data_IF_277129553316
#
_entry.id   IF_277129553316
#
_cell.length_a   1.000
_cell.length_b   1.000
_cell.length_c   1.000
_cell.angle_alpha   90.00
_cell.angle_beta   90.00
_cell.angle_gamma   90.00
#
_symmetry.space_group_name_H-M   'P 1'
#
loop_
_entity.id
_entity.type
_entity.pdbx_description
1 polymer ?
#
# COMPACT_ATOMS: atom_id res chain seq x y z
N UNK A 1 -15.59 -10.85 3.61
CA UNK A 1 -16.81 -10.55 2.36
C UNK A 1 -15.56 -11.93 1.45
N UNK A 2 -16.62 -12.84 0.92
CA UNK A 2 -15.62 -13.19 -0.06
C UNK A 2 -15.47 -12.66 -1.24
N UNK A 3 -14.44 -11.86 -1.57
CA UNK A 3 -13.90 -11.10 -2.63
C UNK A 3 -13.15 -11.39 -3.70
N UNK A 4 -13.86 -12.63 -4.42
CA UNK A 4 -13.72 -14.01 -5.08
C UNK A 4 -14.33 -12.80 -6.81
N UNK A 5 -13.60 -12.08 -7.53
CA UNK A 5 -13.29 -11.21 -8.56
C UNK A 5 -14.24 -11.67 -9.73
N UNK A 6 -15.53 -11.73 -10.08
CA UNK A 6 -16.60 -12.54 -11.67
C UNK A 6 -14.78 -12.55 -12.32
N UNK A 7 -15.12 -13.27 -13.69
CA UNK A 7 -14.11 -13.15 -14.75
C UNK A 7 -14.34 -12.09 -15.57
N UNK A 8 -15.82 -11.64 -16.25
CA UNK A 8 -16.03 -10.26 -16.58
C UNK A 8 -14.92 -9.24 -15.56
N UNK A 9 -14.88 -8.80 -14.59
CA UNK A 9 -14.36 -8.08 -13.62
C UNK A 9 -12.95 -8.08 -13.68
N UNK A 10 -12.29 -9.70 -13.51
CA UNK A 10 -10.56 -9.96 -13.96
C UNK A 10 -10.37 -9.50 -15.35
N UNK A 11 -11.13 -9.44 -16.41
CA UNK A 11 -10.50 -9.01 -17.86
C UNK A 11 -10.44 -7.76 -17.65
N UNK A 12 -11.64 -7.08 -17.34
CA UNK A 12 -11.50 -5.37 -17.39
C UNK A 12 -10.62 -5.06 -16.79
N UNK A 13 -9.96 -5.31 -15.50
CA UNK A 13 -9.28 -4.79 -14.61
C UNK A 13 -7.85 -5.42 -15.54
N UNK A 14 -7.49 -6.39 -16.20
CA UNK A 14 -6.19 -7.08 -16.76
C UNK A 14 -5.79 -6.11 -18.19
N UNK A 15 -7.73 -5.54 -18.66
CA UNK A 15 -7.00 -4.54 -19.99
C UNK A 15 -6.84 -3.37 -19.74
N UNK A 16 -7.54 -2.52 -18.73
CA UNK A 16 -6.83 -1.42 -18.06
C UNK A 16 -5.44 -1.48 -17.60
N UNK A 17 -4.71 -2.67 -16.98
CA UNK A 17 -3.76 -2.44 -16.64
C UNK A 17 -2.78 -2.53 -17.78
N UNK A 18 -3.14 -3.05 -19.25
CA UNK A 18 -2.70 -3.29 -20.51
C UNK A 18 -2.91 -1.82 -20.93
N UNK A 19 -3.54 -1.16 -20.82
CA UNK A 19 -3.83 0.02 -21.26
C UNK A 19 -3.09 1.11 -20.33
N UNK A 20 -2.33 0.93 -19.44
CA UNK A 20 -1.72 1.74 -18.82
C UNK A 20 -2.92 2.78 -18.07
N UNK A 21 -4.02 1.94 -17.87
CA UNK A 21 -5.46 3.13 -17.07
C UNK A 21 -5.25 2.60 -15.37
N UNK A 22 -6.13 3.58 -14.54
CA UNK A 22 -5.86 3.51 -13.33
C UNK A 22 -7.09 2.61 -12.93
N UNK A 23 -6.66 1.57 -11.91
CA UNK A 23 -7.31 0.70 -11.22
C UNK A 23 -8.07 1.36 -10.09
N UNK A 24 -9.33 1.09 -9.61
CA UNK A 24 -10.25 0.95 -8.74
C UNK A 24 -9.03 0.33 -7.98
N UNK A 25 -8.67 1.28 -6.53
CA UNK A 25 -7.88 1.15 -5.63
C UNK A 25 -8.20 -0.49 -4.99
N UNK A 26 -10.03 -0.69 -4.56
CA UNK A 26 -10.70 -1.49 -4.05
C UNK A 26 -10.40 -3.39 -4.46
N UNK A 27 -9.82 -2.93 -5.86
CA UNK A 27 -10.03 -4.21 -6.85
C UNK A 27 -8.52 -4.95 -6.79
N UNK A 28 -7.64 -3.53 -5.91
CA UNK A 28 -5.85 -4.31 -6.50
C UNK A 28 -5.85 -5.59 -5.44
N UNK A 29 -6.41 -5.78 -4.18
CA UNK A 29 -6.18 -6.87 -3.78
C UNK A 29 -6.83 -8.05 -4.01
N UNK A 30 -8.41 -8.00 -4.48
CA UNK A 30 -9.12 -8.85 -4.74
C UNK A 30 -8.18 -9.30 -6.01
N UNK A 31 -7.67 -8.57 -6.73
CA UNK A 31 -6.90 -8.89 -8.31
C UNK A 31 -5.75 -9.48 -8.22
N UNK A 32 -5.21 -8.73 -7.40
CA UNK A 32 -3.62 -9.90 -6.92
C UNK A 32 -3.43 -11.27 -6.47
N UNK A 33 -4.64 -11.64 -5.34
CA UNK A 33 -4.84 -12.53 -4.30
C UNK A 33 -5.79 -13.88 -5.30
N UNK A 34 -6.42 -13.29 -6.80
CA UNK A 34 -6.85 -14.26 -7.59
C UNK A 34 -6.10 -15.37 -7.77
N UNK A 35 -6.31 -16.52 -7.18
CA UNK A 35 -5.30 -17.97 -7.83
C UNK A 35 -6.49 -18.59 -9.05
N UNK A 36 -6.16 -19.52 -9.90
CA UNK A 36 -7.01 -20.17 -10.67
C UNK A 36 -6.60 -21.48 -10.15
N UNK A 37 -7.72 -21.99 -10.23
CA UNK A 37 -8.04 -23.51 -10.17
C UNK A 37 -7.14 -23.90 -10.77
N UNK A 38 -6.56 -25.31 -10.66
CA UNK A 38 -5.76 -26.62 -11.17
C UNK A 38 -6.46 -26.74 -11.91
N UNK A 39 -6.25 -26.92 -13.29
CA UNK A 39 -6.89 -28.15 -14.51
C UNK A 39 -7.68 -28.80 -14.10
N UNK A 40 -9.09 -28.48 -14.21
CA UNK A 40 -10.56 -28.85 -14.41
C UNK A 40 -10.09 -30.52 -14.71
N UNK A 41 -11.02 -31.31 -14.02
CA UNK A 41 -10.77 -33.08 -13.82
C UNK A 41 -11.11 -33.48 -15.82
N UNK A 42 -11.68 -32.65 -16.03
CA UNK A 42 -12.23 -32.76 -17.52
C UNK A 42 -10.72 -32.73 -18.47
N UNK A 43 -9.95 -31.78 -18.12
CA UNK A 43 -8.64 -31.54 -18.82
C UNK A 43 -7.82 -32.65 -18.91
N UNK A 44 -7.94 -33.34 -17.16
CA UNK A 44 -7.14 -34.11 -17.01
C UNK A 44 -7.18 -35.55 -17.51
N UNK A 45 -8.58 -35.78 -17.86
CA UNK A 45 -9.17 -36.92 -18.29
C UNK A 45 -9.04 -37.15 -19.65
N UNK A 46 -8.78 -35.72 -20.44
CA UNK A 46 -8.43 -35.58 -22.00
C UNK A 46 -7.14 -35.99 -22.35
N UNK A 47 -6.48 -35.28 -21.16
CA UNK A 47 -4.73 -35.36 -21.41
C UNK A 47 -4.44 -37.14 -21.21
N UNK A 48 -4.80 -37.77 -20.83
CA UNK A 48 -4.26 -38.86 -20.49
C UNK A 48 -5.53 -40.12 -22.05
N UNK A 49 -6.63 -39.42 -22.52
CA UNK A 49 -7.19 -40.15 -23.14
C UNK A 49 -6.30 -39.87 -24.96
N UNK A 50 -5.51 -38.43 -25.08
CA UNK A 50 -5.28 -38.13 -26.29
C UNK A 50 -3.67 -38.84 -26.28
N UNK A 51 -3.22 -38.70 -25.33
CA UNK A 51 -1.75 -39.52 -25.08
C UNK A 51 -1.86 -41.17 -25.24
N UNK A 52 -3.18 -42.29 -24.97
CA UNK A 52 -3.65 -42.99 -25.40
C UNK A 52 -4.20 -43.05 -26.59
N UNK A 53 -4.70 -42.35 -27.12
CA UNK A 53 -4.98 -42.28 -28.43
C UNK A 53 -3.70 -42.14 -29.64
N UNK A 54 -2.91 -41.50 -29.22
CA UNK A 54 -1.54 -41.20 -30.23
C UNK A 54 -0.64 -42.56 -29.74
N UNK A 55 -0.80 -43.09 -28.57
CA UNK A 55 0.28 -44.26 -28.38
C UNK A 55 -0.48 -45.60 -29.38
N UNK A 56 -1.75 -45.54 -29.19
CA UNK A 56 -2.78 -46.77 -30.03
C UNK A 56 -2.82 -46.36 -31.77
N UNK A 57 -2.69 -45.15 -31.83
CA UNK A 57 -2.32 -45.10 -33.47
C UNK A 57 -0.89 -45.35 -33.72
N UNK A 58 -0.14 -44.81 -33.10
CA UNK A 58 1.36 -44.93 -33.31
C UNK A 58 1.69 -46.58 -33.02
N UNK A 59 1.50 -47.15 -32.42
CA UNK A 59 1.31 -48.72 -32.17
C UNK A 59 0.52 -49.44 -33.33
N UNK A 60 -0.43 -49.40 -33.50
CA UNK A 60 -1.32 -49.97 -34.74
C UNK A 60 -0.36 -49.45 -36.14
N UNK A 61 -0.31 -48.28 -36.67
CA UNK A 61 0.35 -47.97 -37.93
C UNK A 61 1.78 -48.72 -38.34
N UNK A 62 2.52 -48.72 -36.82
CA UNK A 62 3.96 -49.08 -36.95
C UNK A 62 4.12 -50.66 -37.12
N UNK A 63 3.02 -51.45 -35.83
CA UNK A 63 3.66 -52.34 -35.55
C UNK A 63 2.73 -53.86 -36.53
N UNK A 64 1.50 -53.40 -36.79
CA UNK A 64 0.22 -54.22 -37.39
C UNK A 64 0.57 -53.24 -38.92
N UNK A 65 1.06 -53.01 -40.02
CA UNK A 65 0.66 -52.39 -40.99
C UNK A 65 -0.74 -52.61 -42.26
N UNK A 66 0.01 -53.89 -42.17
CA UNK A 66 -1.80 -54.41 -42.56
C UNK A 66 -3.16 -54.55 -42.10
N UNK A 67 -3.21 -54.27 -40.72
CA UNK A 67 -4.32 -54.14 -40.01
C UNK A 67 -4.82 -52.42 -40.20
N UNK A 68 -3.69 -51.65 -40.28
CA UNK A 68 -3.90 -50.32 -40.44
C UNK A 68 -4.68 -49.75 -42.04
N UNK A 69 -3.59 -50.25 -42.67
CA UNK A 69 -4.33 -50.20 -44.49
C UNK A 69 -5.99 -51.09 -44.86
N UNK A 70 -6.06 -51.70 -43.82
CA UNK A 70 -7.69 -52.44 -43.54
C UNK A 70 -8.79 -51.12 -42.81
N UNK A 71 -8.49 -50.30 -42.21
CA UNK A 71 -9.14 -49.60 -41.02
C UNK A 71 -8.98 -48.52 -42.24
N UNK A 72 -7.64 -48.23 -43.12
CA UNK A 72 -8.32 -47.01 -43.83
C UNK A 72 -8.84 -47.10 -44.81
N UNK A 73 -8.47 -48.54 -45.29
CA UNK A 73 -9.46 -48.87 -46.80
C UNK A 73 -11.10 -49.00 -46.67
N UNK A 74 -11.59 -49.20 -45.54
CA UNK A 74 -12.61 -48.57 -44.35
C UNK A 74 -13.11 -47.40 -44.18
N UNK A 75 -12.74 -46.64 -44.33
CA UNK A 75 -13.09 -45.12 -43.84
C UNK A 75 -13.72 -44.34 -45.11
N UNK A 76 -14.52 -43.44 -44.72
CA UNK A 76 -15.01 -42.80 -46.19
C UNK A 76 -14.14 -41.66 -46.55
N UNK A 77 -14.24 -41.87 -48.35
CA UNK A 77 -13.53 -41.22 -49.21
C UNK A 77 -13.27 -39.48 -48.54
N UNK A 78 -13.83 -39.19 -47.53
CA UNK A 78 -13.77 -38.06 -47.66
C UNK A 78 -12.89 -37.64 -46.92
N UNK A 79 -11.85 -38.49 -46.80
CA UNK A 79 -10.38 -38.53 -46.56
C UNK A 79 -9.36 -38.57 -47.41
N UNK A 80 -10.04 -38.55 -48.68
CA UNK A 80 -9.24 -38.42 -49.90
C UNK A 80 -8.54 -37.06 -49.96
N UNK A 81 -7.64 -36.91 -49.86
CA UNK A 81 -7.27 -35.22 -50.30
C UNK A 81 -7.08 -35.38 -51.60
N UNK A 82 -7.41 -33.82 -52.01
CA UNK A 82 -7.08 -33.84 -53.30
C UNK A 82 -5.71 -33.28 -54.04
N UNK A 83 -5.58 -33.82 -55.23
CA UNK A 83 -4.61 -34.62 -55.96
C UNK A 83 -2.93 -33.96 -55.53
N UNK A 84 -3.55 -32.23 -55.73
CA UNK A 84 -2.47 -31.63 -55.40
C UNK A 84 -2.05 -30.87 -54.00
N UNK A 85 -3.03 -31.60 -52.94
CA UNK A 85 -2.38 -31.50 -52.09
C UNK A 85 -2.05 -32.65 -51.28
N UNK A 86 -1.56 -33.81 -51.81
CA UNK A 86 -1.40 -35.58 -51.64
C UNK A 86 0.21 -35.07 -52.43
N UNK A 87 0.54 -34.41 -53.43
CA UNK A 87 1.69 -33.96 -54.27
C UNK A 87 2.10 -33.32 -53.29
N UNK A 88 1.76 -32.40 -52.70
CA UNK A 88 2.59 -31.02 -52.14
C UNK A 88 2.93 -31.65 -50.53
N UNK A 89 1.93 -32.86 -49.64
CA UNK A 89 2.44 -33.30 -48.90
C UNK A 89 3.94 -34.39 -49.20
N UNK A 90 3.38 -34.75 -49.95
CA UNK A 90 4.50 -36.08 -50.30
C UNK A 90 6.09 -35.21 -51.00
N UNK A 91 5.99 -34.07 -51.56
CA UNK A 91 6.81 -33.01 -51.94
C UNK A 91 7.64 -33.21 -50.51
N UNK A 92 6.52 -32.53 -49.54
CA UNK A 92 7.49 -32.14 -47.81
C UNK A 92 7.84 -33.33 -47.38
N UNK A 93 7.09 -34.32 -47.86
CA UNK A 93 7.85 -35.67 -47.24
C UNK A 93 9.38 -36.69 -47.34
N UNK A 94 9.49 -36.09 -49.07
CA UNK A 94 10.29 -36.51 -50.06
C UNK A 94 11.97 -35.66 -49.68
N UNK A 95 11.52 -34.18 -48.86
CA UNK A 95 12.94 -33.34 -48.12
C UNK A 95 12.85 -34.22 -47.26
N UNK A 96 11.84 -34.43 -46.26
CA UNK A 96 12.56 -35.24 -44.81
C UNK A 96 12.98 -36.77 -44.93
N UNK A 97 12.36 -37.68 -45.86
CA UNK A 97 12.57 -39.15 -45.50
C UNK A 97 11.84 -39.27 -47.15
N UNK A 98 11.41 -40.75 -47.21
CA UNK A 98 10.37 -41.36 -48.41
C UNK A 98 9.32 -40.53 -48.80
N UNK A 99 8.49 -40.86 -49.52
CA UNK A 99 7.37 -39.71 -49.90
C UNK A 99 6.38 -40.77 -49.41
N UNK A 100 5.00 -40.61 -48.92
CA UNK A 100 4.09 -41.91 -48.89
C UNK A 100 3.46 -42.22 -49.74
N UNK A 101 3.37 -41.42 -51.07
CA UNK A 101 2.93 -41.92 -52.06
C UNK A 101 1.12 -43.00 -52.59
N UNK A 102 0.56 -41.77 -51.54
CA UNK A 102 -0.66 -42.53 -51.19
C UNK A 102 -1.50 -41.05 -51.25
N UNK A 103 -3.35 -41.08 -51.54
CA UNK A 103 -3.88 -39.54 -51.37
C UNK A 103 -4.79 -40.16 -50.47
N UNK A 104 -4.60 -40.65 -49.58
CA UNK A 104 -5.53 -40.72 -48.53
C UNK A 104 -5.03 -40.25 -47.17
N UNK A 105 -5.65 -39.09 -46.90
CA UNK A 105 -4.83 -38.61 -45.55
C UNK A 105 -4.35 -38.99 -44.58
N UNK A 106 -5.22 -40.19 -44.43
CA UNK A 106 -4.26 -41.29 -43.03
C UNK A 106 -3.34 -41.97 -43.43
N UNK A 107 -2.60 -42.07 -44.36
CA UNK A 107 -1.28 -42.27 -44.47
C UNK A 107 -0.14 -41.45 -44.05
N UNK A 108 -0.55 -40.18 -44.40
CA UNK A 108 0.20 -38.96 -44.03
C UNK A 108 0.23 -38.94 -42.51
N UNK A 109 -1.19 -38.65 -42.03
CA UNK A 109 -1.25 -39.05 -39.99
C UNK A 109 0.12 -39.68 -39.12
N UNK A 110 0.39 -40.58 -39.64
CA UNK A 110 1.41 -41.49 -38.68
C UNK A 110 3.01 -39.90 -39.06
N UNK A 111 2.79 -39.63 -40.23
CA UNK A 111 4.34 -38.71 -40.70
C UNK A 111 3.81 -37.41 -39.84
N UNK A 112 2.60 -37.15 -40.31
CA UNK A 112 2.28 -35.40 -39.57
C UNK A 112 2.51 -35.65 -37.94
N UNK A 113 1.73 -36.57 -37.28
CA UNK A 113 1.96 -36.98 -35.62
C UNK A 113 3.28 -36.97 -35.19
N UNK A 114 4.30 -37.54 -36.48
CA UNK A 114 5.99 -37.98 -36.04
C UNK A 114 6.47 -36.71 -35.74
N UNK A 115 6.38 -36.04 -37.38
CA UNK A 115 7.38 -34.75 -37.59
C UNK A 115 6.44 -33.33 -37.42
N UNK A 116 5.36 -33.34 -37.26
CA UNK A 116 4.64 -31.91 -36.63
C UNK A 116 4.32 -32.14 -34.97
N UNK A 117 4.18 -33.75 -34.64
CA UNK A 117 3.89 -33.63 -32.96
C UNK A 117 4.39 -34.58 -32.21
N UNK A 118 5.82 -34.02 -32.27
CA UNK A 118 6.97 -35.62 -31.20
C UNK A 118 6.30 -34.98 -29.96
N UNK A 119 5.99 -35.54 -28.95
CA UNK A 119 5.12 -35.49 -27.46
C UNK A 119 5.26 -34.16 -26.79
N UNK A 120 6.27 -33.30 -26.79
CA UNK A 120 6.55 -31.96 -26.69
C UNK A 120 5.39 -30.97 -27.29
N UNK A 121 5.74 -31.04 -29.22
CA UNK A 121 4.40 -30.62 -29.26
C UNK A 121 2.86 -30.64 -29.27
N UNK A 122 2.17 -31.51 -28.94
CA UNK A 122 1.34 -31.99 -28.30
C UNK A 122 0.89 -31.06 -27.56
N UNK A 123 1.63 -31.05 -26.57
CA UNK A 123 1.37 -30.16 -25.19
C UNK A 123 1.39 -29.12 -25.06
N UNK A 124 2.45 -28.71 -26.12
CA UNK A 124 2.78 -27.40 -26.13
C UNK A 124 1.49 -26.12 -26.96
N UNK A 125 0.71 -27.11 -28.36
CA UNK A 125 -0.12 -26.19 -28.70
C UNK A 125 -1.55 -26.88 -28.32
N UNK A 126 -1.61 -27.63 -27.53
CA UNK A 126 -2.63 -27.85 -26.72
C UNK A 126 -2.47 -26.66 -25.41
N UNK A 127 -1.40 -26.97 -24.84
CA UNK A 127 -1.43 -25.60 -23.98
C UNK A 127 -1.34 -24.13 -24.56
N UNK A 128 -1.16 -24.16 -25.89
CA UNK A 128 -1.09 -22.97 -26.88
C UNK A 128 -3.22 -22.75 -27.36
N UNK A 129 -3.33 -23.60 -27.92
CA UNK A 129 -4.92 -23.70 -27.89
C UNK A 129 -6.15 -23.90 -26.86
N UNK A 130 -6.09 -24.50 -25.78
CA UNK A 130 -6.46 -24.42 -24.48
C UNK A 130 -5.70 -23.97 -23.32
N UNK A 131 -4.89 -23.37 -23.39
CA UNK A 131 -4.98 -21.51 -22.20
C UNK A 131 -5.65 -20.80 -22.91
N UNK A 132 -6.87 -20.85 -21.80
CA UNK A 132 -7.96 -19.61 -21.76
C UNK A 132 -7.32 -18.14 -21.78
N UNK A 133 -7.03 -17.49 -22.95
CA UNK A 133 -6.41 -16.25 -23.68
C UNK A 133 -6.53 -15.62 -22.28
N UNK A 134 -7.97 -15.50 -21.52
CA UNK A 134 -8.44 -14.76 -20.48
C UNK A 134 -7.72 -15.32 -19.38
N UNK A 135 -7.09 -16.07 -19.18
CA UNK A 135 -6.34 -16.11 -17.75
C UNK A 135 -4.97 -16.10 -17.84
N UNK A 136 -4.72 -16.32 -19.08
CA UNK A 136 -2.81 -15.90 -19.28
C UNK A 136 -3.02 -14.06 -19.30
N UNK A 137 -4.36 -13.76 -20.02
CA UNK A 137 -3.85 -11.94 -19.87
C UNK A 137 -4.25 -11.28 -18.72
N UNK A 138 -4.79 -11.91 -17.50
CA UNK A 138 -4.98 -11.78 -16.09
C UNK A 138 -3.68 -12.01 -15.34
N UNK A 139 -3.05 -13.42 -15.74
CA UNK A 139 -1.73 -13.73 -14.95
C UNK A 139 -0.67 -12.54 -15.38
N UNK A 140 -0.46 -11.98 -16.22
CA UNK A 140 0.52 -11.22 -17.02
C UNK A 140 0.16 -10.04 -16.78
N UNK A 141 -0.64 -9.55 -16.31
CA UNK A 141 -1.72 -8.06 -15.81
C UNK A 141 -1.24 -8.12 -13.93
N UNK A 142 -1.55 -9.32 -13.46
CA UNK A 142 -1.00 -9.35 -12.22
C UNK A 142 0.51 -9.35 -11.66
N UNK A 143 1.23 -9.41 -12.95
CA UNK A 143 2.96 -9.77 -12.71
C UNK A 143 3.20 -8.22 -12.78
N UNK A 144 2.30 -7.70 -13.58
CA UNK A 144 2.74 -6.07 -14.23
C UNK A 144 2.47 -5.38 -12.94
N UNK A 145 0.76 -5.43 -11.94
CA UNK A 145 0.57 -4.46 -11.67
C UNK A 145 1.57 -4.66 -10.04
N UNK A 146 1.98 -5.92 -10.03
CA UNK A 146 2.88 -6.35 -8.54
C UNK A 146 3.91 -5.62 -8.82
N UNK A 147 4.86 -5.80 -9.92
CA UNK A 147 6.22 -4.85 -10.46
C UNK A 147 5.44 -3.35 -9.92
N UNK A 148 4.74 -2.75 -10.89
CA UNK A 148 4.08 -1.78 -10.25
C UNK A 148 4.31 -1.05 -8.91
N UNK A 149 3.59 -1.93 -8.38
CA UNK A 149 3.28 -1.50 -6.99
C UNK A 149 4.81 -1.66 -6.55
N UNK A 150 5.83 -2.93 -6.88
CA UNK A 150 7.36 -2.93 -5.97
C UNK A 150 8.29 -1.35 -6.40
N UNK A 151 8.01 -0.99 -7.62
CA UNK A 151 8.28 0.24 -8.03
C UNK A 151 7.89 1.76 -7.58
N UNK A 152 6.84 1.08 -7.33
CA UNK A 152 5.95 3.03 -6.75
C UNK A 152 5.68 3.36 -8.00
N UNK A 153 5.28 3.24 -8.95
CA UNK A 153 4.62 3.36 -10.34
C UNK A 153 3.07 3.14 -10.46
N UNK A 154 2.26 2.43 -9.33
CA UNK A 154 0.97 1.94 -10.14
C UNK A 154 -0.07 2.69 -10.41
N UNK A 155 -0.65 2.68 -10.82
CA UNK A 155 -1.99 3.87 -11.54
C UNK A 155 -3.08 3.33 -10.87
N UNK A 156 -3.59 4.34 -9.56
CA UNK A 156 -5.03 3.81 -8.99
C UNK A 156 -5.96 4.87 -9.41
N UNK A 157 -6.93 4.36 -8.92
CA UNK A 157 -8.39 5.36 -8.87
C UNK A 157 -8.98 4.94 -7.53
N UNK A 158 -8.99 5.99 -6.87
CA UNK A 158 -9.77 6.42 -5.67
C UNK A 158 -11.13 6.89 -5.70
N UNK A 159 -12.33 6.78 -4.61
CA UNK A 159 -12.97 7.43 -4.47
C UNK A 159 -13.13 8.95 -4.58
N UNK A 160 -14.10 9.77 -4.42
CA UNK A 160 -13.60 11.14 -4.32
C UNK A 160 -13.50 11.25 -2.80
N UNK A 161 -12.61 12.17 -2.48
CA UNK A 161 -12.75 12.27 -1.10
C UNK A 161 -11.75 11.26 -0.24
N UNK A 162 -11.18 11.14 -1.18
CA UNK A 162 -9.66 10.38 -0.76
C UNK A 162 -8.17 11.31 0.09
N UNK A 163 -7.66 10.67 0.87
CA UNK A 163 -6.30 11.37 1.54
C UNK A 163 -5.57 11.39 0.63
N UNK A 164 -4.14 11.93 -0.15
CA UNK A 164 -2.77 11.82 -0.25
C UNK A 164 -1.94 11.96 0.92
N UNK A 165 -1.48 11.22 1.84
CA UNK A 165 -0.54 10.50 3.04
C UNK A 165 1.10 10.98 2.54
N UNK A 166 1.69 11.92 3.04
CA UNK A 166 3.17 11.86 2.80
C UNK A 166 3.59 11.11 3.99
N UNK A 167 4.03 10.19 3.89
CA UNK A 167 5.08 9.50 4.99
C UNK A 167 6.22 9.70 5.04
N UNK A 168 7.31 9.21 6.22
CA UNK A 168 8.45 8.67 6.11
C UNK A 168 8.80 7.61 6.97
N UNK A 169 10.09 7.25 7.31
CA UNK A 169 10.38 6.03 7.56
C UNK A 169 10.06 5.99 8.61
N UNK A 170 8.57 5.04 9.38
CA UNK A 170 8.32 4.77 10.73
C UNK A 170 7.18 5.29 11.05
N UNK A 171 6.30 6.49 10.42
CA UNK A 171 5.03 6.47 10.78
C UNK A 171 3.73 5.78 10.98
N UNK A 172 3.66 5.69 12.71
CA UNK A 172 2.52 4.14 12.86
C UNK A 172 1.23 5.03 12.92
N UNK A 173 0.75 6.57 13.19
CA UNK A 173 -0.15 6.94 12.33
C UNK A 173 -0.77 6.71 11.11
N UNK A 174 0.09 7.03 10.60
CA UNK A 174 -0.28 6.54 8.86
C UNK A 174 -0.66 5.44 8.60
N UNK A 175 0.46 4.36 9.04
CA UNK A 175 0.04 3.00 8.97
C UNK A 175 -1.04 2.08 9.78
N UNK A 176 -1.04 3.06 10.71
CA UNK A 176 -2.61 2.47 11.53
C UNK A 176 -4.12 2.93 10.89
N UNK A 177 -3.51 4.36 10.08
CA UNK A 177 -4.64 4.71 9.33
C UNK A 177 -5.19 4.04 8.07
N UNK A 178 -4.18 3.74 7.22
CA UNK A 178 -4.20 2.60 6.22
C UNK A 178 -4.62 1.26 6.30
N UNK A 179 -3.89 0.98 7.89
CA UNK A 179 -4.28 -0.70 8.27
C UNK A 179 -5.69 -1.11 8.07
N UNK A 180 -6.21 0.15 8.73
CA UNK A 180 -7.87 -0.15 9.24
C UNK A 180 -8.83 -0.09 7.66
N UNK A 181 -8.45 0.74 6.27
CA UNK A 181 -9.31 0.93 5.49
C UNK A 181 -7.93 1.29 4.69
N UNK A 182 -7.43 0.34 3.51
CA UNK A 182 -6.78 0.78 2.80
C UNK A 182 -6.79 1.93 1.37
N UNK A 183 -8.35 1.74 1.33
CA UNK A 183 -8.56 3.23 0.23
C UNK A 183 -9.05 4.06 0.64
N UNK A 184 -9.04 4.54 2.39
CA UNK A 184 -8.88 5.83 2.86
C UNK A 184 -7.80 6.90 1.95
N UNK A 185 -6.95 6.35 1.59
CA UNK A 185 -5.70 7.04 0.69
C UNK A 185 -4.49 6.51 0.43
N UNK A 186 -3.78 6.99 -0.76
CA UNK A 186 -2.86 6.73 -1.10
C UNK A 186 -1.62 7.36 -0.40
N UNK A 187 -0.47 6.34 -0.18
CA UNK A 187 0.63 6.38 0.86
C UNK A 187 1.84 6.80 -0.29
N UNK A 188 2.65 8.13 -0.06
CA UNK A 188 3.39 8.73 -0.37
C UNK A 188 4.79 8.99 0.37
N UNK A 189 5.95 7.75 -0.32
CA UNK A 189 7.06 8.15 0.64
C UNK A 189 8.12 7.43 -0.51
N UNK A 190 9.45 7.67 0.16
CA UNK A 190 10.58 7.20 -0.67
C UNK A 190 10.89 5.61 -0.88
N UNK A 191 10.15 4.90 -0.22
CA UNK A 191 10.07 3.55 -0.40
C UNK A 191 8.79 2.70 -0.32
N UNK A 192 9.03 1.38 -0.76
CA UNK A 192 7.56 0.80 -0.36
C UNK A 192 7.64 0.56 0.88
N UNK A 193 6.16 0.90 1.50
CA UNK A 193 5.63 0.51 2.94
C UNK A 193 4.97 -1.26 2.97
N UNK A 194 5.27 -1.55 4.12
CA UNK A 194 5.38 -3.09 3.92
C UNK A 194 3.74 -3.15 4.09
N UNK A 195 2.92 -1.93 4.92
CA UNK A 195 1.62 -2.25 5.37
C UNK A 195 0.79 -1.87 4.19
N UNK A 196 0.61 -1.44 3.09
CA UNK A 196 -0.02 -0.99 1.93
C UNK A 196 0.37 -1.51 0.54
N UNK A 197 -0.24 -1.30 -0.44
CA UNK A 197 0.05 -2.12 -2.24
C UNK A 197 -0.03 -0.88 -2.55
N UNK A 198 -1.28 -0.12 -2.16
CA UNK A 198 -1.73 1.48 -2.42
C UNK A 198 -0.64 2.30 -2.16
N UNK A 199 0.72 2.55 -3.21
CA UNK A 199 1.31 3.68 -2.71
C UNK A 199 2.32 4.20 -3.83
N UNK A 200 3.26 5.34 -3.62
CA UNK A 200 3.48 5.86 -4.93
C UNK A 200 4.78 6.79 -4.81
N UNK A 201 5.92 6.02 -5.09
CA UNK A 201 6.89 6.31 -4.81
C UNK A 201 7.51 8.03 -5.04
N UNK A 202 7.86 9.02 -3.92
CA UNK A 202 7.98 9.95 -3.68
C UNK A 202 9.27 10.37 -2.75
N UNK A 203 10.87 10.67 -3.63
CA UNK A 203 11.76 11.43 -2.07
C UNK A 203 12.12 12.75 -3.02
N UNK A 204 12.18 13.66 -1.66
CA UNK A 204 12.59 15.30 -1.26
C UNK A 204 13.28 15.13 -2.58
N UNK A 205 14.60 14.69 -2.78
CA UNK A 205 15.47 14.40 -3.94
C UNK A 205 15.23 14.72 -5.06
N UNK A 206 13.57 14.31 -5.57
CA UNK A 206 13.52 14.74 -6.77
C UNK A 206 12.76 15.69 -7.55
N UNK A 207 12.63 16.51 -6.93
CA UNK A 207 12.14 17.87 -6.86
C UNK A 207 10.18 17.76 -7.50
N UNK A 208 10.13 18.80 -8.59
CA UNK A 208 9.05 19.02 -8.86
C UNK A 208 8.27 18.30 -9.42
N UNK A 209 9.28 17.17 -10.78
CA UNK A 209 8.81 16.50 -11.46
C UNK A 209 8.84 15.25 -10.46
N UNK A 210 9.20 14.75 -9.50
CA UNK A 210 8.97 13.52 -9.02
C UNK A 210 7.41 13.88 -8.55
N UNK A 211 7.26 15.28 -7.40
CA UNK A 211 6.14 14.74 -7.12
C UNK A 211 4.85 14.97 -7.92
N UNK A 212 4.82 15.64 -9.26
CA UNK A 212 3.96 15.92 -10.34
C UNK A 212 3.94 14.26 -10.40
N UNK A 213 5.06 13.46 -10.93
CA UNK A 213 4.30 12.13 -10.94
C UNK A 213 3.60 11.42 -9.92
N UNK A 214 4.04 11.61 -8.78
CA UNK A 214 3.38 10.43 -7.93
C UNK A 214 2.20 11.10 -7.73
N UNK A 215 1.65 12.13 -8.02
CA UNK A 215 0.12 12.64 -8.17
C UNK A 215 -0.57 12.32 -9.38
N UNK A 216 0.42 11.75 -10.21
CA UNK A 216 -0.02 11.88 -12.19
C UNK A 216 -0.64 10.53 -12.08
N UNK A 217 -0.17 9.76 -10.95
CA UNK A 217 -0.74 8.20 -10.40
C UNK A 217 -1.62 8.12 -10.47
N UNK A 218 -2.22 9.10 -9.58
CA UNK A 218 -3.82 8.86 -9.14
C UNK A 218 -4.67 10.33 -9.54
N UNK A 219 -5.99 10.11 -9.23
CA UNK A 219 -7.47 11.04 -9.70
C UNK A 219 -6.96 12.14 -8.74
N UNK A 220 -5.87 12.79 -8.35
CA UNK A 220 -5.38 13.56 -7.38
C UNK A 220 -6.37 14.91 -7.29
N UNK A 221 -7.30 15.38 -8.23
CA UNK A 221 -8.31 16.39 -8.82
C UNK A 221 -9.17 15.79 -7.10
N UNK A 222 -9.90 14.74 -6.78
CA UNK A 222 -10.84 14.54 -6.47
C UNK A 222 -10.12 14.29 -4.87
N UNK A 223 -9.16 14.21 -4.61
CA UNK A 223 -8.53 14.14 -3.53
C UNK A 223 -9.24 15.01 -2.15
N UNK A 224 -9.21 15.01 -1.02
CA UNK A 224 -10.01 15.41 -0.44
C UNK A 224 -8.99 16.43 0.30
N UNK A 225 -7.94 15.70 0.63
CA UNK A 225 -6.96 16.81 1.46
C UNK A 225 -5.50 16.07 1.10
N UNK A 226 -4.52 16.69 1.67
CA UNK A 226 -2.97 16.18 1.96
C UNK A 226 -2.82 16.20 3.48
N UNK A 227 -2.28 15.25 4.20
CA UNK A 227 -1.83 14.70 5.17
C UNK A 227 -0.37 14.59 5.04
N UNK A 228 0.40 15.84 6.15
CA UNK A 228 1.52 15.79 6.51
C UNK A 228 2.07 14.67 7.97
N UNK A 229 2.95 13.94 8.03
CA UNK A 229 3.61 13.64 9.07
C UNK A 229 5.08 14.47 9.53
N UNK A 230 5.30 15.51 9.78
CA UNK A 230 6.49 15.71 9.88
C UNK A 230 7.17 15.30 11.56
N UNK A 231 6.43 14.72 12.01
CA UNK A 231 6.68 14.51 13.75
C UNK A 231 7.35 12.87 13.90
N UNK A 232 8.40 12.67 14.36
CA UNK A 232 8.54 10.64 14.45
C UNK A 232 7.54 10.55 15.35
N UNK A 233 6.96 9.52 15.57
CA UNK A 233 5.99 8.76 16.06
C UNK A 233 6.77 8.93 17.92
N UNK A 234 8.25 8.63 18.17
CA UNK A 234 8.77 8.46 19.50
C UNK A 234 8.84 10.09 19.91
N UNK A 235 8.42 11.13 19.10
CA UNK A 235 8.57 13.01 19.74
C UNK A 235 6.97 13.11 19.04
N UNK A 236 5.70 12.30 19.30
CA UNK A 236 4.55 12.54 18.81
C UNK A 236 3.98 13.70 20.47
N UNK A 237 4.71 13.81 21.62
CA UNK A 237 3.77 14.07 22.69
C UNK A 237 5.57 15.28 23.55
N UNK A 238 5.14 16.39 23.57
CA UNK A 238 6.27 17.24 23.95
C UNK A 238 7.77 17.17 23.19
N UNK A 239 7.49 17.10 21.89
CA UNK A 239 8.91 17.15 20.99
C UNK A 239 9.73 17.88 22.07
N UNK A 240 10.91 17.52 21.88
CA UNK A 240 12.32 19.21 21.95
C UNK A 240 11.97 19.64 20.79
N UNK A 241 13.30 20.54 21.00
CA UNK A 241 13.43 21.83 20.05
C UNK A 241 13.80 21.43 18.78
N UNK A 242 14.20 20.13 18.31
CA UNK A 242 15.11 19.34 17.34
C UNK A 242 14.24 17.95 17.30
N UNK A 243 13.18 17.88 17.67
CA UNK A 243 12.59 16.49 17.86
C UNK A 243 11.57 16.17 16.83
N UNK A 244 11.92 17.09 15.46
CA UNK A 244 11.44 16.36 14.21
C UNK A 244 11.67 15.42 13.14
N UNK A 245 10.83 14.83 12.18
CA UNK A 245 11.37 14.50 11.17
C UNK A 245 11.87 15.38 9.72
N UNK A 246 10.54 16.08 10.00
CA UNK A 246 10.83 17.20 8.66
C UNK A 246 10.85 18.61 9.56
N UNK A 247 12.01 19.27 9.20
CA UNK A 247 11.85 20.85 10.17
C UNK A 247 10.54 21.53 9.53
N UNK A 248 9.87 22.68 10.35
CA UNK A 248 9.45 23.02 9.59
C UNK A 248 9.53 24.17 8.78
N UNK A 249 10.67 24.29 8.94
CA UNK A 249 10.85 25.37 7.03
C UNK A 249 11.08 24.96 6.27
N UNK A 250 11.03 23.04 5.84
CA UNK A 250 10.92 21.95 4.89
C UNK A 250 9.28 21.74 4.67
N UNK A 251 8.51 22.19 5.92
CA UNK A 251 7.36 21.93 5.56
C UNK A 251 6.51 22.79 5.20
N UNK A 252 7.05 24.05 5.25
CA UNK A 252 6.27 25.21 4.84
C UNK A 252 6.44 25.30 3.14
N UNK A 253 7.65 24.56 2.64
CA UNK A 253 8.56 24.20 1.67
C UNK A 253 7.70 23.61 0.28
N UNK A 254 6.81 22.12 1.43
CA UNK A 254 6.11 21.49 0.82
C UNK A 254 5.07 21.68 0.72
N UNK A 255 4.41 22.55 1.93
CA UNK A 255 2.91 23.13 1.52
C UNK A 255 3.09 24.09 0.43
N UNK A 256 3.87 25.03 0.04
CA UNK A 256 4.44 26.04 -0.87
C UNK A 256 4.10 25.33 -2.29
N UNK A 257 5.08 24.18 -2.41
CA UNK A 257 4.63 23.03 -3.69
C UNK A 257 3.13 22.68 -3.91
N UNK A 258 2.51 22.22 -2.60
CA UNK A 258 1.51 21.58 -3.51
C UNK A 258 0.37 22.66 -3.77
N UNK A 259 0.44 24.18 -3.23
CA UNK A 259 -0.52 25.52 -3.64
C UNK A 259 0.01 25.91 -4.87
N UNK A 260 1.56 25.66 -5.41
CA UNK A 260 1.95 26.04 -6.77
C UNK A 260 0.80 24.79 -7.75
N UNK A 261 1.25 23.86 -7.32
CA UNK A 261 0.51 23.05 -8.08
C UNK A 261 -0.72 22.70 -8.49
N UNK A 262 -1.57 22.89 -6.97
CA UNK A 262 -3.43 23.34 -7.75
C UNK A 262 -3.18 24.56 -8.06
N UNK A 263 -2.60 25.68 -7.72
CA UNK A 263 -2.71 26.65 -8.64
C UNK A 263 -2.52 26.29 -10.41
N UNK A 264 -1.46 25.50 -10.60
CA UNK A 264 -0.91 25.31 -12.29
C UNK A 264 -1.99 24.47 -13.02
N UNK A 265 -2.67 23.74 -11.78
CA UNK A 265 -3.79 22.65 -12.49
C UNK A 265 -5.32 23.37 -12.48
N UNK A 266 -5.32 24.62 -11.43
CA UNK A 266 -6.40 25.52 -11.84
C UNK A 266 -7.75 25.01 -10.71
N UNK A 267 -6.94 24.14 -9.90
CA UNK A 267 -7.80 23.42 -8.64
C UNK A 267 -8.28 24.54 -7.35
N UNK A 268 -9.12 24.56 -6.93
CA UNK A 268 -9.19 24.53 -5.79
C UNK A 268 -8.16 24.60 -4.75
N UNK A 269 -7.87 25.09 -3.54
CA UNK A 269 -7.00 24.81 -2.35
C UNK A 269 -7.84 23.80 -1.68
N UNK A 270 -7.09 22.58 -1.38
CA UNK A 270 -7.70 21.43 -0.79
C UNK A 270 -6.86 21.85 0.50
N UNK A 271 -7.81 20.80 1.48
CA UNK A 271 -7.31 20.94 2.83
C UNK A 271 -5.83 20.16 2.95
N UNK A 272 -5.05 20.91 3.88
CA UNK A 272 -3.78 20.05 4.48
C UNK A 272 -4.34 20.09 5.73
N UNK A 273 -3.55 18.97 6.21
CA UNK A 273 -3.69 18.54 7.65
C UNK A 273 -2.04 17.88 7.98
N UNK A 274 -1.55 19.08 9.06
CA UNK A 274 -0.27 18.36 9.70
C UNK A 274 -0.28 17.84 11.33
N UNK A 275 0.29 16.68 10.87
CA UNK A 275 0.16 15.64 12.13
C UNK A 275 1.34 16.12 13.19
N UNK A 276 1.34 17.50 13.73
CA UNK A 276 2.76 17.82 14.34
C UNK A 276 2.55 19.09 15.71
N UNK A 277 3.12 18.92 16.18
CA UNK A 277 3.45 20.09 17.22
C UNK A 277 3.73 21.66 16.47
N UNK A 278 2.31 22.40 16.75
CA UNK A 278 2.48 23.74 16.80
C UNK A 278 3.35 24.65 16.67
N UNK A 279 4.24 24.19 18.30
CA UNK A 279 5.20 25.46 18.58
C UNK A 279 6.41 24.97 18.17
N UNK A 280 6.81 24.10 17.27
CA UNK A 280 8.11 23.34 16.59
C UNK A 280 8.70 24.17 16.09
N UNK A 281 9.67 25.03 15.93
CA UNK A 281 10.00 26.28 15.39
C UNK A 281 11.51 25.63 14.49
N UNK A 282 11.70 26.24 13.69
CA UNK A 282 13.49 26.63 12.98
C UNK A 282 13.56 28.29 13.00
N UNK A 283 14.88 28.10 13.37
CA UNK A 283 15.10 29.80 13.96
C UNK A 283 16.68 29.68 13.11
N UNK A 284 16.87 30.49 12.10
CA UNK A 284 17.90 31.05 11.08
C UNK A 284 18.33 32.11 11.76
N UNK A 285 19.49 32.02 12.42
CA UNK A 285 20.56 33.04 12.68
C UNK A 285 21.66 33.42 11.71
N UNK A 286 21.64 34.93 11.86
CA UNK A 286 23.29 35.23 10.86
C UNK A 286 24.42 34.85 12.13
N UNK A 287 25.57 34.72 11.47
CA UNK A 287 26.44 34.65 12.37
C UNK A 287 27.78 35.31 11.50
N UNK A 288 28.44 35.80 11.81
CA UNK A 288 29.67 37.04 11.62
C UNK A 288 31.07 36.72 12.26
N UNK A 289 32.17 37.33 11.78
CA UNK A 289 33.21 36.99 12.21
C UNK A 289 33.64 37.07 13.81
N UNK A 290 32.19 38.68 14.53
CA UNK A 290 32.52 38.99 15.83
C UNK A 290 31.34 38.19 16.24
N UNK A 291 30.52 37.30 16.22
CA UNK A 291 29.48 36.31 16.67
C UNK A 291 28.36 36.76 16.16
N UNK A 292 27.22 36.52 16.46
CA UNK A 292 25.89 36.61 16.27
C UNK A 292 25.82 37.69 15.91
N UNK A 293 25.38 38.07 14.52
CA UNK A 293 24.57 39.64 14.10
C UNK A 293 23.38 39.28 14.66
N UNK A 294 22.64 40.52 15.40
CA UNK A 294 21.44 40.55 15.57
C UNK A 294 20.71 40.80 14.38
N UNK A 295 20.23 39.98 13.73
CA UNK A 295 19.06 40.16 12.70
C UNK A 295 17.87 39.69 13.72
N UNK A 296 16.64 40.72 12.62
CA UNK A 296 15.13 39.54 13.04
C UNK A 296 15.39 38.08 13.04
N UNK A 297 15.35 37.22 14.03
CA UNK A 297 15.27 35.81 13.94
C UNK A 297 14.12 35.50 13.08
N UNK A 298 14.28 34.90 11.64
CA UNK A 298 13.43 34.44 10.62
C UNK A 298 13.12 33.13 11.59
N UNK A 299 11.93 33.37 12.10
CA UNK A 299 10.76 32.14 12.96
C UNK A 299 9.73 31.40 12.16
N UNK A 300 10.33 29.79 11.49
CA UNK A 300 9.25 29.40 10.80
C UNK A 300 8.79 28.03 11.85
N UNK A 301 7.65 28.51 12.31
CA UNK A 301 6.77 27.44 13.19
C UNK A 301 5.70 26.90 12.51
N UNK A 302 5.04 25.42 12.83
CA UNK A 302 3.69 24.79 11.95
C UNK A 302 3.28 25.60 12.29
N UNK A 303 2.46 26.58 13.39
CA UNK A 303 1.48 27.34 13.76
C UNK A 303 1.69 28.77 12.58
N UNK A 304 3.03 29.12 12.62
CA UNK A 304 3.01 30.39 11.66
C UNK A 304 2.55 29.63 10.08
N UNK A 305 2.83 28.61 9.60
CA UNK A 305 2.78 28.17 8.55
C UNK A 305 1.05 27.98 8.28
N UNK A 306 0.95 27.58 9.06
CA UNK A 306 -0.83 27.70 9.53
C UNK A 306 -1.74 28.65 9.14
N UNK A 307 -0.97 29.99 9.28
CA UNK A 307 -1.71 31.23 9.59
C UNK A 307 -1.50 31.72 8.53
N UNK A 308 -0.44 31.37 7.58
CA UNK A 308 0.29 31.78 6.39
C UNK A 308 -0.88 31.55 4.59
N UNK A 309 -1.01 30.12 4.87
CA UNK A 309 -1.87 29.39 3.87
C UNK A 309 -3.76 29.18 4.43
N UNK A 310 -4.03 29.18 3.40
CA UNK A 310 -5.63 28.92 3.59
C UNK A 310 -6.02 27.13 3.65
N UNK A 311 -7.31 27.04 4.15
CA UNK A 311 -7.38 25.37 4.42
C UNK A 311 -6.35 24.46 5.01
N UNK A 312 -5.88 25.37 5.79
CA UNK A 312 -4.76 24.58 6.77
C UNK A 312 -5.05 23.85 8.39
N UNK A 313 -5.12 22.98 8.72
CA UNK A 313 -5.63 22.38 10.24
C UNK A 313 -4.11 21.36 10.36
N UNK A 314 -3.59 22.16 11.92
CA UNK A 314 -2.63 21.09 12.69
C UNK A 314 -3.07 20.31 13.65
N UNK A 315 -3.17 19.06 13.55
CA UNK A 315 -3.03 18.11 14.82
C UNK A 315 -2.21 18.12 15.62
N UNK A 316 -2.34 18.73 16.27
CA UNK A 316 -1.13 19.00 17.34
C UNK A 316 -1.30 18.03 18.51
N UNK A 317 -0.52 16.72 18.72
CA UNK A 317 -0.60 16.21 19.48
C UNK A 317 -0.95 16.05 20.76
N UNK A 318 0.07 17.31 20.91
CA UNK A 318 0.41 17.39 22.44
C UNK A 318 -0.83 18.19 23.06
N UNK A 319 -1.24 18.94 21.94
CA UNK A 319 -2.69 19.94 22.45
C UNK A 319 -3.65 18.79 22.74
N UNK A 320 -3.60 17.81 21.86
CA UNK A 320 -5.11 17.46 21.56
C UNK A 320 -4.77 15.79 23.11
N UNK A 321 -3.51 15.87 23.75
CA UNK A 321 -3.62 14.75 24.78
C UNK A 321 -3.94 15.79 25.95
N UNK A 322 -2.93 17.10 26.23
CA UNK A 322 -3.64 17.19 27.13
C UNK A 322 -4.63 18.00 27.82
N UNK A 323 -5.36 18.23 26.53
CA UNK A 323 -7.18 18.61 26.48
C UNK A 323 -7.81 17.17 26.89
N UNK A 324 -7.10 15.89 26.53
CA UNK A 324 -7.76 14.81 27.13
C UNK A 324 -7.48 14.60 28.54
N UNK A 325 -6.41 14.50 29.17
CA UNK A 325 -5.76 15.22 30.42
C UNK A 325 -6.89 16.30 31.22
N UNK A 326 -6.67 17.21 30.70
CA UNK A 326 -7.59 18.12 31.50
C UNK A 326 -9.33 17.73 31.15
N UNK A 327 -9.53 16.73 30.50
CA UNK A 327 -10.81 16.67 30.61
C UNK A 327 -11.26 15.58 31.84
N UNK A 328 -10.26 14.57 31.72
CA UNK A 328 -10.17 13.16 32.65
C UNK A 328 -10.07 14.39 34.04
N UNK A 329 -9.30 15.20 34.35
CA UNK A 329 -8.74 15.78 35.30
C UNK A 329 -9.98 16.22 36.12
N UNK A 330 -11.25 16.94 35.52
CA UNK A 330 -12.20 17.27 35.51
C UNK A 330 -12.28 18.26 36.92
N UNK A 331 -10.97 19.21 36.56
CA UNK A 331 -11.06 20.55 37.68
C UNK A 331 -9.99 19.90 38.75
N UNK A 332 -9.76 19.08 38.48
CA UNK A 332 -8.03 18.47 39.87
C UNK A 332 -7.02 19.25 39.47
N UNK A 333 -6.30 19.35 40.29
CA UNK A 333 -5.05 20.08 40.49
C UNK A 333 -3.56 18.55 39.28
N UNK A 334 -3.26 19.09 38.35
CA UNK A 334 -2.65 18.42 37.67
C UNK A 334 -0.96 18.17 37.43
N UNK A 335 -0.78 17.31 38.65
CA UNK A 335 0.73 17.33 39.22
C UNK A 335 1.37 16.08 37.82
N UNK A 336 2.79 16.87 37.18
CA UNK A 336 3.20 16.00 36.39
C UNK A 336 4.39 15.04 37.19
N UNK A 337 4.67 13.50 36.55
CA UNK A 337 5.48 12.86 37.28
C UNK A 337 5.96 12.01 36.54
N UNK A 338 7.35 11.96 36.24
CA UNK A 338 8.54 11.82 35.20
C UNK A 338 9.83 11.13 36.36
N UNK A 339 10.84 10.28 35.19
CA UNK A 339 12.27 10.43 36.06
C UNK A 339 12.71 11.80 35.89
N UNK A 340 13.93 11.91 36.94
CA UNK A 340 14.78 13.18 37.13
C UNK A 340 14.62 13.58 35.55
N UNK A 341 15.19 12.90 34.97
CA UNK A 341 16.04 13.35 33.76
C UNK A 341 14.53 14.23 32.96
N UNK A 342 13.09 13.60 32.58
CA UNK A 342 12.46 13.75 32.32
C UNK A 342 11.40 14.99 32.91
N UNK A 343 11.42 15.33 33.86
CA UNK A 343 10.64 16.53 34.87
C UNK A 343 11.78 17.86 34.80
N UNK A 344 13.12 17.57 33.95
CA UNK A 344 13.85 18.63 33.42
C UNK A 344 13.29 18.81 31.91
N UNK A 345 13.08 17.57 31.37
CA UNK A 345 13.41 17.88 30.22
C UNK A 345 11.68 18.37 29.50
N UNK A 346 10.78 17.70 30.63
CA UNK A 346 9.20 17.74 29.38
C UNK A 346 7.91 18.49 30.63
N UNK A 347 9.07 19.34 31.81
CA UNK A 347 7.96 19.31 33.07
C UNK A 347 7.67 20.65 32.55
N UNK A 348 8.75 21.52 32.53
CA UNK A 348 8.73 22.96 32.53
C UNK A 348 7.54 23.20 31.00
N UNK A 349 7.66 22.19 29.53
CA UNK A 349 7.07 22.66 28.25
C UNK A 349 5.47 22.19 28.90
N UNK A 350 5.68 20.80 29.08
CA UNK A 350 4.19 20.47 30.04
C UNK A 350 3.02 21.85 31.06
N UNK A 351 3.57 21.88 31.64
CA UNK A 351 2.94 23.55 32.70
C UNK A 351 2.86 24.18 31.38
N UNK A 352 3.78 25.02 30.40
CA UNK A 352 3.68 26.04 29.60
C UNK A 352 2.40 25.73 28.83
N UNK A 353 2.11 24.43 28.05
CA UNK A 353 1.11 24.08 27.20
C UNK A 353 0.11 23.91 28.06
N UNK A 354 -0.15 23.54 28.71
CA UNK A 354 -1.42 23.27 29.84
C UNK A 354 -1.95 24.96 30.30
N UNK A 355 -1.17 25.92 30.74
CA UNK A 355 -1.21 27.41 30.87
C UNK A 355 -1.76 27.71 29.47
N UNK A 356 -1.18 27.52 28.29
CA UNK A 356 -1.90 28.40 26.64
C UNK A 356 -3.37 27.32 26.64
N UNK A 357 -3.74 26.44 26.87
CA UNK A 357 -5.20 26.17 27.02
C UNK A 357 -5.78 26.67 28.44
N UNK A 358 -5.62 27.56 28.95
CA UNK A 358 -6.44 28.47 29.77
C UNK A 358 -6.55 27.11 31.28
N UNK A 359 -6.22 26.24 31.46
CA UNK A 359 -6.28 25.11 32.31
C UNK A 359 -6.22 25.95 33.85
N UNK A 360 -7.08 26.24 34.88
CA UNK A 360 -7.24 26.20 36.25
C UNK A 360 -7.37 25.14 37.28
N UNK A 361 -7.18 24.62 37.94
CA UNK A 361 -7.60 23.88 38.56
C UNK A 361 -8.62 24.55 39.56
N UNK A 362 -9.80 23.86 39.86
CA UNK A 362 -11.16 24.42 40.55
C UNK A 362 -11.50 23.66 42.03
N UNK A 363 -10.66 22.29 41.82
CA UNK A 363 -10.49 21.51 43.52
C UNK A 363 -9.05 21.43 43.62
N UNK A 364 -8.66 21.11 45.15
CA UNK A 364 -7.31 20.83 45.42
C UNK A 364 -7.15 19.71 45.71
N UNK A 365 -8.19 18.35 44.95
CA UNK A 365 -7.82 17.25 44.86
C UNK A 365 -6.73 17.15 43.78
N UNK A 366 -5.56 16.06 43.71
CA UNK A 366 -4.82 16.40 42.68
C UNK A 366 -4.96 14.85 41.53
N UNK A 367 -4.52 15.07 40.26
CA UNK A 367 -4.45 13.71 39.17
C UNK A 367 -2.91 13.87 38.86
N UNK A 368 -2.11 12.85 39.16
CA UNK A 368 -0.84 12.65 38.90
C UNK A 368 -0.79 12.07 37.52
N UNK A 369 0.06 12.77 36.46
CA UNK A 369 0.19 11.84 35.55
C UNK A 369 1.67 11.46 35.39
N UNK A 370 1.58 10.61 34.96
CA UNK A 370 3.13 9.64 34.49
C UNK A 370 3.34 10.02 33.00
N UNK A 371 4.46 10.52 32.70
CA UNK A 371 5.21 10.51 31.45
C UNK A 371 6.77 10.39 31.03
N UNK A 372 7.35 9.27 30.35
CA UNK A 372 8.67 9.43 30.50
C UNK A 372 9.28 8.25 31.33
N UNK A 373 8.48 7.07 30.91
CA UNK A 373 8.33 5.94 31.78
C UNK A 373 9.16 5.00 30.73
N UNK A 374 10.29 4.37 31.10
CA UNK A 374 10.55 2.71 30.17
C UNK A 374 9.14 1.87 31.13
N UNK A 375 9.18 0.53 30.43
CA UNK A 375 8.15 -0.30 30.42
C UNK A 375 7.78 -0.75 32.23
N UNK A 376 9.12 -0.94 32.53
CA UNK A 376 9.61 -0.93 34.34
C UNK A 376 9.04 -0.16 34.95
N UNK A 377 9.35 0.86 34.95
CA UNK A 377 9.12 1.81 35.90
C UNK A 377 7.63 2.26 35.79
N UNK A 378 6.83 2.15 34.98
CA UNK A 378 5.34 2.41 34.41
C UNK A 378 4.64 1.25 35.41
N UNK A 379 4.98 -0.02 35.07
CA UNK A 379 4.65 -1.03 35.53
C UNK A 379 5.00 -0.95 37.03
N UNK A 380 5.65 -0.41 37.79
CA UNK A 380 6.68 -0.09 39.30
C UNK A 380 5.15 0.87 39.65
N UNK A 381 4.84 2.24 39.21
CA UNK A 381 3.75 3.04 39.71
C UNK A 381 2.64 2.58 39.74
N UNK A 382 2.40 1.65 38.35
CA UNK A 382 1.10 1.27 38.37
C UNK A 382 0.66 -0.13 39.57
N UNK A 383 1.32 -0.84 39.26
CA UNK A 383 1.73 -2.21 40.88
C UNK A 383 1.30 -1.57 42.29
N UNK A 384 2.27 -0.61 42.38
CA UNK A 384 2.70 -0.11 43.68
C UNK A 384 1.44 0.61 44.34
N UNK A 385 0.64 0.65 43.60
CA UNK A 385 -0.03 1.57 44.15
C UNK A 385 -0.14 2.79 44.76
N UNK A 386 0.83 3.57 44.69
CA UNK A 386 1.16 4.41 45.61
C UNK A 386 0.51 5.62 45.71
N UNK A 387 0.12 5.74 44.25
CA UNK A 387 -0.91 7.04 43.86
C UNK A 387 -2.21 6.65 43.80
N UNK A 388 -3.23 7.45 44.39
CA UNK A 388 -4.72 6.76 44.09
C UNK A 388 -5.29 7.15 42.63
N UNK A 389 -4.99 8.57 42.25
CA UNK A 389 -4.96 9.02 41.19
C UNK A 389 -3.91 9.20 40.19
N UNK A 390 -3.16 7.81 39.61
CA UNK A 390 -2.34 7.94 38.52
C UNK A 390 -2.93 7.90 37.05
N UNK A 391 -2.52 8.50 36.27
CA UNK A 391 -2.45 8.54 34.55
C UNK A 391 -1.70 8.28 34.00
N UNK A 392 -1.32 7.03 33.83
CA UNK A 392 0.05 7.00 32.44
C UNK A 392 -0.66 7.68 31.75
N UNK A 393 1.04 8.20 30.80
CA UNK A 393 0.66 8.90 29.42
C UNK A 393 1.55 7.99 28.43
N UNK A 394 1.28 6.94 27.26
CA UNK A 394 1.73 6.28 27.32
C UNK A 394 2.23 6.24 25.50
N UNK A 395 3.14 6.65 24.84
CA UNK A 395 3.66 7.15 23.41
C UNK A 395 3.85 5.49 22.69
N UNK A 396 4.93 4.25 23.16
CA UNK A 396 5.93 3.20 23.16
C UNK A 396 4.51 2.36 23.14
N UNK A 397 4.35 2.03 21.81
CA UNK A 397 3.36 0.50 21.71
C UNK A 397 3.66 -0.65 22.43
N UNK A 398 5.65 -0.82 22.71
CA UNK A 398 5.61 -2.13 23.21
C UNK A 398 5.10 -2.07 24.87
N UNK A 399 5.41 -1.05 25.88
CA UNK A 399 5.08 -0.23 26.68
C UNK A 399 3.39 -0.78 27.30
N UNK A 400 2.57 -0.43 25.48
CA UNK A 400 1.02 -0.37 25.57
C UNK A 400 0.98 -2.22 25.97
N UNK A 401 1.67 -2.53 25.05
CA UNK A 401 1.09 -4.30 25.17
C UNK A 401 1.66 -4.72 26.33
N UNK A 402 2.88 -4.44 27.09
CA UNK A 402 3.35 -4.87 28.52
C UNK A 402 2.16 -4.89 29.30
N UNK A 403 1.58 -3.17 29.14
CA UNK A 403 0.63 -3.19 29.94
C UNK A 403 -1.36 -3.55 30.06
N UNK A 404 -1.39 -3.79 29.15
CA UNK A 404 -2.52 -4.74 28.67
C UNK A 404 -2.37 -6.43 29.15
N UNK A 405 -1.40 -6.79 29.26
CA UNK A 405 -0.92 -7.89 29.12
C UNK A 405 -0.72 -8.43 31.25
N UNK A 406 -0.90 -7.13 31.46
CA UNK A 406 -0.77 -7.15 32.96
C UNK A 406 -2.14 -6.92 33.47
N UNK A 407 -3.43 -6.56 32.85
CA UNK A 407 -4.64 -6.85 33.19
C UNK A 407 -5.71 -5.17 33.61
N UNK A 408 -4.45 -4.06 32.72
CA UNK A 408 -5.32 -2.96 32.74
C UNK A 408 -6.48 -1.98 32.29
N UNK A 409 -7.43 -1.99 32.49
CA UNK A 409 -8.44 -1.71 31.75
C UNK A 409 -8.44 -0.31 30.45
N UNK A 410 -9.32 0.13 29.88
CA UNK A 410 -8.97 0.84 28.30
C UNK A 410 -9.41 2.15 29.10
N UNK A 411 -9.96 2.61 30.43
CA UNK A 411 -9.69 3.93 30.75
C UNK A 411 -9.21 4.10 32.05
N UNK A 412 -7.95 3.14 32.25
CA UNK A 412 -7.01 3.97 33.18
C UNK A 412 -5.75 4.35 32.58
N UNK A 413 -5.36 4.81 31.23
CA UNK A 413 -4.27 5.48 30.86
C UNK A 413 -4.80 5.93 29.41
N UNK A 414 -3.83 6.83 28.90
CA UNK A 414 -3.51 7.35 27.42
C UNK A 414 -2.81 6.83 26.97
N UNK A 415 -2.72 6.51 25.64
CA UNK A 415 -2.30 6.23 24.37
C UNK A 415 -2.29 7.27 23.56
N UNK A 416 -1.17 7.48 23.58
CA UNK A 416 -1.17 8.67 22.56
C UNK A 416 -1.31 8.62 20.90
N UNK A 417 -0.64 7.55 20.35
CA UNK A 417 -1.39 7.36 18.86
C UNK A 417 -2.46 7.02 18.55
N UNK A 418 -3.42 6.28 19.57
CA UNK A 418 -4.42 5.87 19.74
C UNK A 418 -5.72 7.31 19.22
N UNK A 419 -5.12 8.09 20.19
CA UNK A 419 -5.61 9.52 20.59
C UNK A 419 -5.79 10.21 19.34
N UNK A 420 -4.86 10.52 18.95
CA UNK A 420 -4.15 11.04 17.73
C UNK A 420 -4.84 10.76 16.67
N UNK A 421 -4.80 8.96 16.26
CA UNK A 421 -5.60 8.62 14.98
C UNK A 421 -7.07 8.30 15.17
N UNK A 422 -7.54 8.87 16.15
CA UNK A 422 -8.79 9.09 16.51
C UNK A 422 -9.26 10.37 15.82
N UNK A 423 -8.75 11.44 16.08
CA UNK A 423 -8.60 12.59 16.43
C UNK A 423 -8.73 12.91 14.98
N UNK A 424 -7.64 12.23 13.86
CA UNK A 424 -7.16 12.40 12.69
C UNK A 424 -8.09 11.50 11.64
N UNK A 425 -8.83 10.58 11.73
CA UNK A 425 -9.84 9.72 11.17
C UNK A 425 -11.14 10.66 11.19
N UNK A 426 -11.51 11.81 12.79
CA UNK A 426 -12.59 12.77 12.56
C UNK A 426 -12.20 14.09 11.69
N UNK A 427 -11.27 14.29 12.16
CA UNK A 427 -11.00 14.99 10.77
C UNK A 427 -10.80 15.12 9.12
N UNK A 428 -10.18 13.53 8.86
CA UNK A 428 -10.34 13.21 7.64
C UNK A 428 -12.17 12.58 7.13
N UNK A 429 -12.97 11.82 8.29
CA UNK A 429 -13.77 11.76 7.55
C UNK A 429 -15.01 13.29 7.86
N UNK A 430 -14.29 14.36 7.99
CA UNK A 430 -15.52 15.47 7.82
C UNK A 430 -15.94 16.18 6.65
N UNK A 431 -15.34 15.33 5.58
CA UNK A 431 -15.45 16.29 4.46
C UNK A 431 -17.02 16.34 3.42
#
# INVERSE_FOLDING_TARGET
>A
MDNTLTKAALIDVATALNNNEKIEAGLVDPFLDHTFEELSSFSRFMLKVAAAISLFFASVLVIFPEVGEKLIEWLPGFFLLPERLSKALDYVWGLVGKPVGQQHLMYHVPNIIVYAFGVVGIRQVWKRVHKNNWKDLVASAQEKLARAIEDGTGLFRFAPGFSLLFVGEGDHIARSLVADDPTIGLTISSRQQPYTKLWARFAAGEGDEGFVRALGQVNAEDAGEYVLFPVRDEHLFLPGPLDFDIAPHRVDVAVRRIREFEKERAWKAKRIIIVGDKEQRSNFITEGETGRIATDIDEVSLRTIADKYENMTILDPTETTIQAIVAIAAGRRILFRSSDRGVEKYGREFYRRLSLLGYSPTSEEALTIGYDISDLETEHQLLSQAYPAYLPVILSRDIFDGLVKSGLWDDSYIFIPRLVKQELQRLVGQQ
#
